data_IF_191478654034
#
_entry.id   IF_191478654034
#
_cell.length_a   1.000
_cell.length_b   1.000
_cell.length_c   1.000
_cell.angle_alpha   90.00
_cell.angle_beta   90.00
_cell.angle_gamma   90.00
#
_symmetry.space_group_name_H-M   'P 1'
#
loop_
_entity.id
_entity.type
_entity.pdbx_description
1 polymer ?
#
# COMPACT_ATOMS: atom_id res chain seq x y z
N UNK A 1 -1.66 15.99 4.88
CA UNK A 1 -1.05 15.33 4.45
C UNK A 1 -1.17 13.58 5.43
N UNK A 2 -0.84 13.67 6.42
CA UNK A 2 -0.61 12.81 7.54
C UNK A 2 -1.94 11.42 7.91
N UNK A 3 -2.69 12.34 7.80
CA UNK A 3 -3.64 11.55 8.51
C UNK A 3 -4.61 10.94 6.95
N UNK A 4 -4.45 10.96 6.12
CA UNK A 4 -5.58 10.10 4.87
C UNK A 4 -4.94 9.02 4.83
N UNK A 5 -4.08 8.66 4.37
CA UNK A 5 -2.78 7.35 4.19
C UNK A 5 -3.19 6.47 5.53
N UNK A 6 -3.37 6.79 6.32
CA UNK A 6 -3.59 5.82 7.80
C UNK A 6 -4.88 5.86 8.11
N UNK A 7 -5.49 6.91 7.66
CA UNK A 7 -7.23 6.34 7.38
C UNK A 7 -7.83 5.37 6.71
N UNK A 8 -7.25 5.39 5.29
CA UNK A 8 -7.17 4.13 3.80
C UNK A 8 -6.90 3.32 4.64
N UNK A 9 -5.50 2.42 5.52
CA UNK A 9 -5.10 1.43 5.80
C UNK A 9 -5.72 1.16 7.24
N UNK A 10 -6.50 1.84 8.09
CA UNK A 10 -7.37 1.92 8.80
C UNK A 10 -8.53 1.24 8.55
N UNK A 11 -9.55 1.96 7.32
CA UNK A 11 -10.73 1.18 7.23
C UNK A 11 -10.28 0.69 5.96
N UNK A 12 -10.56 -0.54 5.54
CA UNK A 12 -10.95 -1.14 4.68
C UNK A 12 -11.67 -0.44 3.64
N UNK A 13 -13.05 -0.16 4.20
CA UNK A 13 -14.09 0.21 3.29
C UNK A 13 -13.41 1.69 2.22
N UNK A 14 -12.26 2.20 2.64
CA UNK A 14 -11.84 3.00 2.16
C UNK A 14 -10.72 3.31 0.62
N UNK A 15 -10.75 2.17 0.26
CA UNK A 15 -9.72 1.75 -0.73
C UNK A 15 -10.13 2.12 -1.96
N UNK A 16 -12.07 2.52 -2.59
CA UNK A 16 -12.15 3.65 -3.81
C UNK A 16 -11.87 4.43 -3.93
N UNK A 17 -11.54 5.50 -2.39
CA UNK A 17 -11.01 7.03 -2.49
C UNK A 17 -10.41 7.22 -3.07
N UNK A 18 -9.16 6.09 -3.09
CA UNK A 18 -7.46 6.34 -4.22
C UNK A 18 -6.51 7.07 -3.30
N UNK A 19 -5.49 5.96 -3.42
CA UNK A 19 -4.35 6.55 -2.54
C UNK A 19 -3.79 7.80 -3.57
N UNK A 20 -3.47 8.95 -2.63
CA UNK A 20 -2.76 10.09 -2.83
C UNK A 20 -1.56 10.03 -2.16
N UNK A 21 -0.46 9.74 -3.95
CA UNK A 21 0.71 9.92 -3.64
C UNK A 21 1.11 11.14 -5.01
N UNK A 22 0.74 12.52 -4.50
CA UNK A 22 0.29 12.95 -5.67
C UNK A 22 -0.36 12.60 -7.10
N UNK A 23 -0.57 11.56 -7.04
CA UNK A 23 -1.38 10.88 -8.32
C UNK A 23 -2.61 10.27 -8.03
N UNK A 24 -3.95 10.22 -8.05
CA UNK A 24 -4.53 9.57 -7.65
C UNK A 24 -4.73 7.88 -8.08
N UNK A 25 -4.41 7.43 -7.49
CA UNK A 25 -4.42 5.32 -8.11
C UNK A 25 -5.87 5.10 -7.65
N UNK A 26 -6.58 4.04 -8.35
CA UNK A 26 -7.56 3.64 -8.10
C UNK A 26 -7.15 1.83 -7.20
N UNK A 27 -8.14 2.03 -6.13
CA UNK A 27 -7.87 0.82 -4.99
C UNK A 27 -8.50 -0.33 -6.14
N UNK A 28 -7.30 -1.53 -6.10
CA UNK A 28 -7.96 -2.67 -6.54
C UNK A 28 -7.76 -3.61 -5.63
N UNK A 29 -7.72 -4.29 -4.59
CA UNK A 29 -7.51 -4.81 -3.67
C UNK A 29 -7.28 -4.06 -2.24
N UNK A 30 -8.16 -4.26 -1.34
CA UNK A 30 -8.33 -4.12 -0.23
C UNK A 30 -8.31 -4.82 0.69
N UNK A 31 -7.14 -5.44 1.60
CA UNK A 31 -7.59 -6.10 2.97
C UNK A 31 -6.97 -5.49 4.25
N UNK A 32 -7.07 -5.66 5.55
CA UNK A 32 -7.07 -5.23 6.70
C UNK A 32 -5.78 -4.54 6.95
N UNK A 33 -4.43 -5.80 6.12
CA UNK A 33 -3.11 -5.55 6.37
C UNK A 33 -2.63 -4.70 5.20
N UNK A 34 -3.02 -4.42 3.76
CA UNK A 34 -2.74 -4.44 2.73
C UNK A 34 -3.98 -3.86 1.78
N UNK A 35 -3.02 -2.66 1.42
CA UNK A 35 -3.91 -1.88 -0.22
C UNK A 35 -3.25 -2.18 -1.47
N UNK A 36 -3.78 -2.43 -2.30
CA UNK A 36 -2.90 -2.80 -3.80
C UNK A 36 -4.08 -1.45 -4.27
N UNK A 37 -3.30 -0.13 -5.13
CA UNK A 37 -4.29 0.59 -6.16
C UNK A 37 -3.39 0.62 -7.28
N UNK A 38 -4.00 0.83 -8.49
CA UNK A 38 -3.53 0.35 -9.79
C UNK A 38 -3.68 2.06 -10.54
N UNK A 39 -3.17 2.31 -11.39
CA UNK A 39 -3.06 3.38 -12.20
C UNK A 39 -2.28 2.99 -13.74
N UNK A 40 -3.44 1.92 -14.60
CA UNK A 40 -2.56 1.73 -15.89
C UNK A 40 -1.47 0.54 -16.05
N UNK A 41 -0.44 0.78 -16.15
CA UNK A 41 0.77 -0.39 -15.77
C UNK A 41 1.97 0.44 -14.32
N UNK A 42 0.75 1.32 -13.82
CA UNK A 42 1.22 1.88 -12.61
C UNK A 42 0.67 1.85 -11.52
N UNK A 43 1.31 0.93 -9.91
CA UNK A 43 0.60 0.66 -9.28
C UNK A 43 1.51 1.40 -7.77
N UNK A 44 0.80 0.93 -6.90
CA UNK A 44 1.20 1.56 -5.28
C UNK A 44 0.41 0.58 -4.31
N UNK A 45 0.99 -0.42 -3.23
CA UNK A 45 0.72 -1.13 -2.33
C UNK A 45 1.59 0.01 -1.47
N UNK A 46 0.54 -0.32 -0.32
CA UNK A 46 0.41 -0.22 1.73
C UNK A 46 0.92 -1.23 1.97
N UNK A 47 1.38 -1.67 3.26
CA UNK A 47 1.27 -2.58 4.28
C UNK A 47 2.03 -1.84 5.37
N UNK A 48 0.54 -1.95 6.15
CA UNK A 48 0.33 -1.85 7.50
C UNK A 48 0.94 -2.58 8.58
N UNK A 49 1.97 -1.74 9.28
CA UNK A 49 2.55 -2.17 10.88
C UNK A 49 2.27 -1.79 11.96
N UNK A 50 2.50 -2.05 12.81
CA UNK A 50 2.12 -2.01 14.18
C UNK A 50 2.25 -0.64 14.56
N UNK A 51 3.23 0.17 14.05
CA UNK A 51 3.71 1.80 14.25
C UNK A 51 4.00 2.12 13.26
N UNK A 52 4.02 1.88 12.16
CA UNK A 52 4.46 2.44 10.68
C UNK A 52 3.29 1.66 9.60
N UNK A 53 3.81 2.26 8.22
CA UNK A 53 2.77 1.88 6.76
C UNK A 53 4.09 2.17 5.67
N UNK A 54 4.33 0.73 5.56
CA UNK A 54 5.34 0.57 4.21
C UNK A 54 4.78 1.03 3.27
N UNK A 55 5.41 1.99 1.99
CA UNK A 55 4.14 2.23 1.02
C UNK A 55 5.95 1.74 -0.13
N UNK A 56 5.23 0.58 -1.31
CA UNK A 56 6.31 1.00 -2.37
C UNK A 56 5.33 1.07 -3.76
N UNK A 57 6.42 1.61 -4.27
CA UNK A 57 5.63 2.25 -5.84
C UNK A 57 6.24 1.57 -7.34
N UNK A 58 5.76 0.67 -8.18
CA UNK A 58 6.04 0.75 -9.41
C UNK A 58 5.40 1.02 -10.43
N UNK A 59 6.57 0.87 -11.41
CA UNK A 59 6.12 1.58 -12.99
C UNK A 59 6.11 0.08 -13.60
N UNK A 60 5.63 0.61 -14.92
CA UNK A 60 5.69 -0.53 -16.14
C UNK A 60 6.47 -1.32 -16.50
N UNK A 61 7.88 -0.98 -16.05
CA UNK A 61 8.92 -1.91 -16.22
C UNK A 61 8.96 -2.94 -14.94
N UNK A 62 8.13 -3.32 -13.98
CA UNK A 62 7.95 -3.81 -12.77
C UNK A 62 6.84 -4.74 -12.71
N UNK A 63 7.39 -5.88 -12.55
CA UNK A 63 6.14 -7.18 -11.86
C UNK A 63 5.47 -6.79 -10.62
N UNK A 64 3.64 -6.60 -10.76
CA UNK A 64 3.10 -6.33 -9.55
C UNK A 64 2.92 -7.07 -8.46
N UNK A 65 3.25 -8.53 -8.91
CA UNK A 65 3.12 -9.27 -8.03
C UNK A 65 4.55 -9.30 -6.87
N UNK A 66 5.85 -9.14 -7.53
CA UNK A 66 7.17 -8.97 -7.10
C UNK A 66 7.09 -7.72 -6.26
N UNK A 67 6.56 -6.88 -6.74
CA UNK A 67 6.42 -5.46 -5.77
C UNK A 67 5.83 -5.87 -4.69
N UNK A 68 4.40 -6.37 -4.70
CA UNK A 68 3.70 -6.20 -3.74
C UNK A 68 4.47 -7.61 -2.27
N UNK A 69 5.19 -8.67 -3.13
CA UNK A 69 5.46 -9.59 -1.95
C UNK A 69 6.77 -9.19 -1.35
N UNK A 70 7.62 -7.85 -2.12
CA UNK A 70 8.50 -7.29 -1.52
C UNK A 70 8.04 -6.32 -1.01
N UNK A 71 6.83 -5.42 -0.57
CA UNK A 71 6.61 -4.51 0.28
C UNK A 71 5.95 -5.08 1.65
N UNK A 72 5.59 -6.50 1.37
CA UNK A 72 5.00 -7.63 2.70
C UNK A 72 5.65 -7.74 3.50
N UNK A 73 7.08 -8.51 2.30
CA UNK A 73 8.16 -9.33 3.39
C UNK A 73 8.79 -8.02 3.82
N UNK A 74 9.07 -6.93 3.86
CA UNK A 74 9.33 -5.37 4.22
C UNK A 74 8.50 -5.56 5.62
N UNK A 75 7.19 -5.16 5.40
CA UNK A 75 6.03 -4.56 6.49
C UNK A 75 6.56 -5.99 7.38
N UNK A 76 6.26 -7.65 7.14
CA UNK A 76 6.39 -8.48 8.42
C UNK A 76 7.49 -8.69 9.19
N UNK A 77 8.74 -7.85 8.16
CA UNK A 77 10.38 -7.78 8.88
C UNK A 77 10.34 -6.54 10.18
N UNK A 78 9.61 -5.93 9.95
CA UNK A 78 9.42 -4.48 10.61
C UNK A 78 8.67 -5.17 12.05
N UNK A 79 7.62 -5.70 11.94
CA UNK A 79 6.44 -6.18 12.38
C UNK A 79 6.66 -7.38 13.14
N UNK A 80 8.11 -8.29 12.84
CA UNK A 80 8.52 -8.90 13.98
C UNK A 80 9.93 -8.27 14.64
N UNK A 81 10.29 -7.16 13.89
CA UNK A 81 11.54 -6.27 14.80
C UNK A 81 10.71 -5.30 15.59
N UNK A 82 9.50 -5.50 16.35
CA UNK A 82 8.85 -4.54 17.17
C UNK A 82 8.00 -3.25 16.49
N UNK A 83 8.26 -3.31 15.32
CA UNK A 83 6.91 -2.20 14.59
C UNK A 83 5.84 -2.67 13.57
#
# INVERSE_FOLDING_TARGET
MRAAIVKLCSTPENYPAGVVVGVRYLGAKGDIRSVVARKSATGVIHAKTKQAVVIGRYDESQNPGEAQLTVEKLADYLIANGT
#
